data_IF_877761656471
#
_entry.id   IF_877761656471
#
_cell.length_a   1.000
_cell.length_b   1.000
_cell.length_c   1.000
_cell.angle_alpha   90.00
_cell.angle_beta   90.00
_cell.angle_gamma   90.00
#
_symmetry.space_group_name_H-M   'P 1'
#
loop_
_entity.id
_entity.type
_entity.pdbx_description
1 polymer ?
#
# COMPACT_ATOMS: atom_id res chain seq x y z
N UNK A 1 -5.85 5.13 18.64
CA UNK A 1 -4.73 5.56 18.36
C UNK A 1 -4.89 6.55 16.58
N UNK A 2 -3.55 6.88 16.09
CA UNK A 2 -4.25 7.98 14.64
C UNK A 2 -4.67 6.75 13.98
N UNK A 3 -4.09 5.41 13.57
CA UNK A 3 -5.01 4.80 12.12
C UNK A 3 -6.31 4.69 12.36
N UNK A 4 -6.83 4.25 13.66
CA UNK A 4 -8.07 4.13 14.14
C UNK A 4 -9.11 5.73 13.85
N UNK A 5 -8.69 6.37 14.52
CA UNK A 5 -9.44 7.80 14.43
C UNK A 5 -9.61 8.26 12.56
N UNK A 6 -8.36 8.04 11.68
CA UNK A 6 -8.71 7.91 10.27
C UNK A 6 -9.79 7.27 9.83
N UNK A 7 -9.55 5.80 10.12
CA UNK A 7 -9.84 4.46 9.50
C UNK A 7 -11.55 4.61 9.75
N UNK A 8 -11.66 4.88 10.47
CA UNK A 8 -12.86 4.95 11.56
C UNK A 8 -14.14 6.20 11.15
N UNK A 9 -13.31 6.80 9.87
CA UNK A 9 -14.00 8.09 9.34
C UNK A 9 -14.49 7.17 8.20
N UNK A 10 -14.26 6.17 7.67
CA UNK A 10 -14.89 5.24 6.04
C UNK A 10 -15.43 4.10 6.44
N UNK A 11 -16.52 4.16 5.86
CA UNK A 11 -17.29 2.93 5.98
C UNK A 11 -16.96 1.48 5.49
N UNK A 12 -15.77 1.22 5.97
CA UNK A 12 -14.64 0.03 5.66
C UNK A 12 -15.38 -1.29 6.85
N UNK A 13 -15.92 -2.45 5.68
CA UNK A 13 -16.59 -3.74 6.10
C UNK A 13 -15.79 -4.51 5.80
N UNK A 14 -16.12 -6.05 6.60
CA UNK A 14 -14.81 -7.12 6.57
C UNK A 14 -14.75 -7.95 5.26
N UNK A 15 -15.94 -7.20 4.39
CA UNK A 15 -16.06 -7.45 2.96
C UNK A 15 -14.68 -6.67 2.14
N UNK A 16 -14.48 -5.85 2.79
CA UNK A 16 -13.40 -4.76 2.05
C UNK A 16 -12.18 -5.69 2.07
N UNK A 17 -10.93 -5.15 1.28
CA UNK A 17 -10.01 -5.47 1.58
C UNK A 17 -8.87 -4.00 2.10
N UNK A 18 -8.18 -3.85 3.18
CA UNK A 18 -7.00 -3.06 3.41
C UNK A 18 -5.76 -3.16 2.84
N UNK A 19 -5.04 -2.27 1.65
CA UNK A 19 -4.07 -2.56 1.06
C UNK A 19 -3.48 -1.38 2.42
N UNK A 20 -2.19 -1.73 3.02
CA UNK A 20 -1.22 -0.89 3.66
C UNK A 20 0.20 -1.13 3.03
N UNK A 21 0.46 0.22 2.75
CA UNK A 21 1.67 0.26 1.71
C UNK A 21 2.84 1.21 2.54
N UNK A 22 3.93 0.60 2.98
CA UNK A 22 5.11 1.35 3.72
C UNK A 22 6.78 -0.08 3.62
N UNK A 23 7.28 0.74 2.91
CA UNK A 23 8.27 -0.20 2.26
C UNK A 23 9.27 -0.37 3.81
N UNK A 24 9.39 0.37 4.89
CA UNK A 24 10.26 0.06 5.74
C UNK A 24 9.83 -1.16 6.81
N UNK A 25 8.24 -1.27 7.02
CA UNK A 25 7.59 -2.75 7.84
C UNK A 25 7.84 -2.51 9.39
N UNK A 26 7.84 -1.01 9.82
CA UNK A 26 8.78 -0.92 11.30
C UNK A 26 7.21 0.19 11.73
N UNK A 27 6.84 0.99 10.61
CA UNK A 27 5.99 2.28 11.49
C UNK A 27 4.76 2.11 11.95
N UNK A 28 4.82 2.58 13.46
CA UNK A 28 3.34 2.66 14.26
C UNK A 28 2.23 2.63 13.38
N UNK A 29 1.70 3.51 12.46
CA UNK A 29 0.81 3.66 11.83
C UNK A 29 0.04 2.64 11.19
N UNK A 30 0.77 2.26 10.56
CA UNK A 30 0.88 0.98 9.51
C UNK A 30 0.84 -0.43 10.61
N UNK A 31 0.82 -0.89 11.15
CA UNK A 31 0.72 -1.83 12.43
C UNK A 31 -0.38 -1.47 13.06
N UNK A 32 -0.54 -0.24 13.54
CA UNK A 32 -1.83 -0.06 14.61
C UNK A 32 -3.15 -0.72 13.07
N UNK A 33 -2.84 -0.10 11.94
CA UNK A 33 -4.23 -0.02 10.91
C UNK A 33 -3.85 -1.89 10.73
N UNK A 34 -2.98 -2.30 10.79
CA UNK A 34 -3.07 -3.82 10.11
C UNK A 34 -3.65 -4.92 11.68
N UNK A 35 -3.55 -3.88 12.71
CA UNK A 35 -4.19 -4.84 13.93
C UNK A 35 -5.83 -4.59 14.32
N UNK A 36 -6.14 -3.36 13.94
CA UNK A 36 -7.30 -2.67 13.95
C UNK A 36 -8.16 -3.05 13.25
N UNK A 37 -7.56 -3.80 11.59
CA UNK A 37 -8.07 -4.59 10.32
C UNK A 37 -8.38 -5.85 10.79
N UNK A 38 -7.41 -6.67 11.78
CA UNK A 38 -7.68 -7.86 11.83
C UNK A 38 -8.82 -7.95 12.92
N UNK A 39 -9.19 -6.96 13.99
CA UNK A 39 -9.73 -6.97 15.32
C UNK A 39 -10.87 -6.99 14.50
N UNK A 40 -11.69 -6.55 13.18
CA UNK A 40 -12.41 -6.45 12.36
C UNK A 40 -12.91 -7.40 11.52
N UNK A 41 -11.98 -8.45 11.26
CA UNK A 41 -12.21 -9.18 10.34
C UNK A 41 -11.62 -9.03 9.04
N UNK A 42 -11.03 -7.71 8.37
CA UNK A 42 -11.08 -6.92 7.61
C UNK A 42 -9.74 -8.09 6.82
N UNK A 43 -9.48 -8.20 5.61
CA UNK A 43 -8.60 -8.85 4.99
C UNK A 43 -7.70 -7.89 4.41
N UNK A 44 -6.21 -8.46 4.51
CA UNK A 44 -5.15 -6.97 4.91
C UNK A 44 -3.78 -7.79 4.05
N UNK A 45 -3.78 -6.84 3.27
CA UNK A 45 -2.25 -6.73 2.02
C UNK A 45 -1.55 -5.90 2.39
N UNK A 46 -0.07 -6.15 2.74
CA UNK A 46 1.04 -5.47 2.89
C UNK A 46 2.13 -5.06 2.10
N UNK A 47 1.71 -4.13 1.40
CA UNK A 47 3.19 -4.05 0.61
C UNK A 47 4.37 -3.04 1.46
N UNK A 48 5.20 -3.94 1.80
CA UNK A 48 6.69 -3.88 2.19
C UNK A 48 7.98 -4.59 2.15
N UNK A 49 9.14 -4.14 2.18
CA UNK A 49 10.19 -5.39 2.73
C UNK A 49 10.56 -5.54 4.02
N UNK A 50 10.09 -6.83 3.77
CA UNK A 50 10.52 -7.44 5.15
C UNK A 50 11.87 -7.77 5.03
N UNK A 51 12.97 -7.82 4.01
CA UNK A 51 14.88 -7.94 4.46
C UNK A 51 15.13 -6.82 4.89
N UNK A 52 14.08 -5.74 4.89
CA UNK A 52 14.79 -4.17 5.65
C UNK A 52 14.39 -4.47 7.30
N UNK A 53 13.02 -4.76 7.25
CA UNK A 53 12.45 -4.64 8.65
C UNK A 53 13.10 -5.83 9.87
N UNK A 54 13.67 -6.54 9.08
CA UNK A 54 14.63 -7.58 10.10
C UNK A 54 15.57 -7.55 10.10
N UNK A 55 16.21 -6.35 9.31
CA UNK A 55 17.21 -5.91 9.66
C UNK A 55 17.81 -4.59 10.60
N UNK A 56 16.74 -3.99 11.06
CA UNK A 56 16.36 -3.16 11.67
C UNK A 56 16.15 -3.47 13.38
N UNK A 57 17.21 -2.81 14.10
CA UNK A 57 17.36 -3.47 16.05
C UNK A 57 15.91 -3.28 16.27
N UNK A 58 15.82 -4.34 17.41
CA UNK A 58 14.11 -4.15 18.28
C UNK A 58 14.12 -3.04 19.15
N UNK A 59 14.54 -2.80 19.66
CA UNK A 59 15.03 -0.80 20.47
C UNK A 59 15.11 0.02 19.50
N UNK A 60 15.39 -0.32 17.91
CA UNK A 60 15.10 1.19 17.03
C UNK A 60 13.85 1.66 17.30
N UNK A 61 14.14 3.35 17.90
CA UNK A 61 13.01 4.04 18.04
C UNK A 61 11.51 4.13 17.36
N UNK A 62 11.96 4.13 15.82
CA UNK A 62 10.73 4.30 14.93
C UNK A 62 10.09 3.16 14.70
N UNK A 63 10.18 1.81 15.83
CA UNK A 63 9.68 0.68 15.66
C UNK A 63 8.09 0.86 16.41
N UNK A 64 7.29 0.34 16.26
CA UNK A 64 6.02 0.23 16.74
C UNK A 64 6.60 -0.39 18.10
N UNK A 65 5.75 0.26 19.38
CA UNK A 65 6.26 -0.27 20.56
C UNK A 65 5.62 -2.09 20.56
N UNK A 66 5.05 -2.51 20.19
CA UNK A 66 4.97 -4.00 19.97
C UNK A 66 6.04 -5.27 19.28
N UNK A 67 7.30 -4.54 19.02
CA UNK A 67 8.03 -4.82 17.99
C UNK A 67 7.82 -5.91 16.88
N UNK A 68 6.92 -5.85 16.49
CA UNK A 68 6.29 -6.47 15.23
C UNK A 68 6.80 -5.80 14.29
N UNK A 69 6.54 -6.42 12.88
CA UNK A 69 6.72 -6.46 11.23
C UNK A 69 5.45 -6.31 11.02
N UNK A 70 5.25 -5.31 9.83
CA UNK A 70 4.30 -5.16 9.37
C UNK A 70 3.98 -6.05 8.56
N UNK A 71 4.69 -6.98 8.00
CA UNK A 71 4.72 -8.35 7.36
C UNK A 71 4.25 -9.72 8.30
N UNK A 72 4.26 -9.45 9.45
CA UNK A 72 3.79 -10.41 10.31
C UNK A 72 2.94 -10.08 11.20
N UNK A 73 1.76 -9.20 10.80
CA UNK A 73 0.64 -8.86 11.10
C UNK A 73 -0.70 -8.44 9.84
N UNK A 74 0.01 -8.74 8.84
CA UNK A 74 -0.89 -8.65 7.65
C UNK A 74 -1.52 -10.06 7.03
N UNK A 75 -2.36 -10.45 6.75
CA UNK A 75 -3.24 -11.63 5.83
C UNK A 75 -2.20 -11.97 4.76
N UNK A 76 -1.91 -11.59 3.89
CA UNK A 76 -0.96 -11.63 2.81
C UNK A 76 0.33 -10.42 2.58
N UNK A 77 1.52 -10.82 2.11
CA UNK A 77 2.40 -9.51 2.12
C UNK A 77 3.05 -10.06 0.65
N UNK A 78 3.52 -8.66 0.08
CA UNK A 78 3.56 -8.07 -1.17
C UNK A 78 5.12 -7.42 -1.17
N UNK A 79 5.89 -8.09 -1.24
CA UNK A 79 7.37 -7.54 -1.43
C UNK A 79 8.41 -7.47 -1.90
N UNK A 80 8.15 -4.98 -2.05
CA UNK A 80 8.32 -4.49 -2.63
C UNK A 80 9.93 -4.20 -3.03
N UNK A 81 11.06 -5.65 -2.52
CA UNK A 81 12.00 -5.44 -2.98
C UNK A 81 13.17 -4.29 -2.88
N UNK A 82 12.37 -3.24 -2.13
CA UNK A 82 13.57 -2.08 -0.98
C UNK A 82 14.89 -2.66 -0.65
N UNK A 83 15.75 -2.06 -0.97
CA UNK A 83 16.72 -2.58 -0.76
C UNK A 83 16.99 -1.91 1.23
N UNK A 84 17.81 -2.76 1.64
CA UNK A 84 17.85 -2.20 3.57
C UNK A 84 18.13 -0.50 3.55
N UNK A 85 19.32 0.00 2.85
CA UNK A 85 19.24 1.53 2.76
C UNK A 85 18.72 2.90 2.19
N UNK A 86 17.48 1.73 1.24
CA UNK A 86 16.37 2.99 0.30
C UNK A 86 17.25 3.41 -0.75
N UNK A 87 18.32 4.54 -0.43
CA UNK A 87 18.77 4.52 -0.93
C UNK A 87 20.20 3.55 -1.83
N UNK A 88 20.35 4.20 -3.00
CA UNK A 88 21.22 3.19 -3.68
C UNK A 88 21.98 3.73 -4.40
N UNK A 89 22.53 5.01 -4.59
CA UNK A 89 23.52 5.57 -5.15
C UNK A 89 24.87 6.31 -3.98
N UNK A 90 25.82 5.88 -4.55
CA UNK A 90 26.80 6.56 -3.65
C UNK A 90 28.12 6.96 -4.44
N UNK A 91 28.23 8.35 -3.95
CA UNK A 91 29.75 9.04 -5.03
C UNK A 91 30.86 9.53 -3.93
N UNK A 92 31.93 9.23 -5.03
CA UNK A 92 33.30 9.77 -3.71
C UNK A 92 33.46 11.22 -3.32
N UNK A 93 33.49 11.42 -2.26
CA UNK A 93 33.32 12.74 -1.29
C UNK A 93 32.07 12.83 -0.88
N UNK A 94 31.03 12.22 -1.17
CA UNK A 94 29.93 12.11 0.11
C UNK A 94 29.41 10.88 0.60
N UNK A 95 29.74 11.07 1.76
CA UNK A 95 28.77 9.67 3.01
C UNK A 95 27.71 9.54 2.87
N UNK A 96 27.05 10.42 2.69
CA UNK A 96 25.51 9.98 2.09
C UNK A 96 25.41 9.20 0.88
N UNK A 97 24.47 8.24 1.10
CA UNK A 97 23.80 7.37 -0.12
C UNK A 97 22.46 8.42 -0.46
N UNK A 98 22.30 8.41 -1.76
CA UNK A 98 21.22 9.11 -2.24
C UNK A 98 20.53 8.14 -3.35
N UNK A 99 19.03 8.58 -4.21
CA UNK A 99 18.07 7.93 -4.81
C UNK A 99 17.56 6.99 -4.05
N UNK A 100 16.50 7.57 -2.98
CA UNK A 100 15.77 6.31 -2.31
C UNK A 100 14.52 5.91 -3.61
N UNK A 101 14.72 4.41 -3.63
CA UNK A 101 13.82 3.90 -4.50
C UNK A 101 12.41 2.57 -3.90
N UNK A 102 12.13 3.19 -2.45
CA UNK A 102 10.73 2.81 -1.77
C UNK A 102 9.66 3.21 -2.24
N UNK A 103 9.54 4.82 -2.70
CA UNK A 103 8.38 5.11 -3.36
C UNK A 103 8.10 4.69 -4.95
N UNK A 104 9.12 4.46 -5.73
CA UNK A 104 8.98 3.95 -7.11
C UNK A 104 8.79 2.31 -6.93
N UNK A 105 9.61 1.77 -6.38
CA UNK A 105 9.00 0.51 -5.61
C UNK A 105 7.73 -0.15 -5.56
N UNK A 106 7.20 1.31 -4.26
CA UNK A 106 5.83 0.63 -3.91
C UNK A 106 4.98 1.13 -4.68
N UNK A 107 5.14 2.19 -6.10
CA UNK A 107 4.08 2.17 -7.04
C UNK A 107 4.50 1.39 -7.88
N UNK A 108 5.44 0.58 -8.19
CA UNK A 108 5.55 -0.40 -9.69
C UNK A 108 4.75 -1.41 -8.71
N UNK A 109 4.91 -1.80 -7.44
CA UNK A 109 4.34 -2.95 -7.27
C UNK A 109 2.13 -3.00 -6.84
N UNK A 110 2.00 -1.88 -6.47
CA UNK A 110 0.43 -0.97 -7.02
C UNK A 110 -0.05 -1.50 -7.96
N UNK A 111 0.87 -1.15 -8.94
CA UNK A 111 0.22 -0.80 -10.63
C UNK A 111 0.10 -2.46 -11.09
N UNK A 112 1.39 -3.23 -10.47
CA UNK A 112 1.78 -4.59 -11.06
C UNK A 112 0.48 -5.22 -10.35
N UNK A 113 -0.10 -4.92 -9.36
CA UNK A 113 -1.25 -5.88 -8.35
C UNK A 113 -2.65 -5.38 -9.10
N UNK A 114 -2.56 -4.16 -9.66
CA UNK A 114 -4.20 -3.85 -10.17
C UNK A 114 -4.02 -4.34 -11.56
N UNK A 115 -2.62 -4.63 -12.50
CA UNK A 115 -2.92 -5.13 -13.64
C UNK A 115 -3.40 -6.50 -13.77
N UNK A 116 -2.54 -7.33 -12.27
CA UNK A 116 -2.78 -8.89 -12.22
C UNK A 116 -4.30 -8.92 -11.95
N UNK A 117 -4.84 -8.26 -10.94
CA UNK A 117 -6.40 -7.89 -10.60
C UNK A 117 -7.24 -7.87 -12.17
N UNK A 118 -7.09 -6.91 -12.87
CA UNK A 118 -7.90 -6.67 -13.94
C UNK A 118 -7.60 -8.18 -14.83
N UNK A 119 -6.49 -8.49 -15.41
CA UNK A 119 -6.33 -9.62 -16.00
C UNK A 119 -7.19 -10.99 -15.46
N UNK A 120 -7.19 -11.54 -13.94
CA UNK A 120 -7.69 -12.42 -13.19
C UNK A 120 -9.19 -12.05 -12.90
N UNK A 121 -9.69 -11.35 -13.25
CA UNK A 121 -11.05 -10.70 -13.65
C UNK A 121 -11.71 -11.14 -14.74
N UNK A 122 -10.54 -10.21 -15.65
CA UNK A 122 -11.09 -10.90 -17.18
C UNK A 122 -10.97 -12.11 -17.82
N UNK A 123 -10.21 -13.28 -17.09
CA UNK A 123 -9.94 -14.12 -17.11
C UNK A 123 -11.14 -15.48 -16.20
N UNK A 124 -12.00 -14.80 -15.54
CA UNK A 124 -13.28 -15.29 -15.25
C UNK A 124 -14.52 -14.82 -15.74
N UNK A 125 -14.08 -13.90 -16.91
CA UNK A 125 -15.84 -13.52 -17.79
C UNK A 125 -16.22 -12.40 -17.02
N UNK A 126 -14.91 -11.24 -16.30
CA UNK A 126 -15.87 -10.27 -15.79
C UNK A 126 -15.00 -9.02 -16.16
N UNK A 127 -15.44 -8.22 -16.48
CA UNK A 127 -14.83 -6.51 -16.84
C UNK A 127 -14.81 -5.86 -15.85
N UNK A 128 -13.77 -5.54 -15.52
CA UNK A 128 -13.84 -4.37 -14.21
C UNK A 128 -13.77 -3.09 -14.27
N UNK A 129 -14.35 -2.52 -13.95
CA UNK A 129 -14.06 -0.75 -14.09
C UNK A 129 -12.71 -0.19 -14.39
N UNK A 130 -12.25 0.76 -15.01
CA UNK A 130 -10.74 1.20 -15.27
C UNK A 130 -10.76 2.27 -15.34
N UNK A 131 -10.24 3.45 -14.97
CA UNK A 131 -10.59 4.74 -15.40
C UNK A 131 -9.45 5.03 -16.34
N UNK A 132 -9.76 6.01 -17.79
CA UNK A 132 -9.05 6.36 -18.89
C UNK A 132 -8.32 8.00 -18.22
N UNK A 133 -7.32 7.48 -18.99
CA UNK A 133 -7.03 9.05 -18.61
C UNK A 133 -7.71 10.33 -19.40
N UNK A 134 -8.02 11.48 -18.69
CA UNK A 134 -8.56 12.48 -18.91
C UNK A 134 -7.69 13.49 -20.28
N UNK A 135 -6.22 12.72 -20.46
CA UNK A 135 -5.68 13.46 -21.15
C UNK A 135 -5.44 13.07 -22.43
N UNK A 136 -6.76 11.93 -22.97
CA UNK A 136 -6.57 11.11 -24.07
C UNK A 136 -7.92 11.41 -24.72
N UNK A 137 -8.10 11.47 -25.94
CA UNK A 137 -9.57 11.75 -26.45
C UNK A 137 -10.63 10.79 -26.32
N UNK A 138 -11.31 11.22 -25.07
CA UNK A 138 -12.81 10.67 -24.95
C UNK A 138 -12.93 10.05 -23.62
N UNK A 139 -11.36 10.28 -22.70
CA UNK A 139 -11.16 9.86 -21.23
C UNK A 139 -12.24 10.51 -20.48
N UNK A 140 -12.49 11.57 -20.51
CA UNK A 140 -13.07 12.36 -19.32
C UNK A 140 -14.72 11.86 -19.70
N UNK A 141 -15.25 11.27 -21.14
CA UNK A 141 -16.71 10.84 -20.86
C UNK A 141 -16.87 9.68 -20.80
N UNK A 142 -15.63 8.86 -20.57
CA UNK A 142 -15.22 7.36 -20.47
C UNK A 142 -15.09 6.87 -18.89
N UNK A 143 -15.22 8.06 -18.13
CA UNK A 143 -14.85 8.52 -16.93
C UNK A 143 -16.27 8.64 -16.01
N UNK A 144 -17.36 9.54 -16.60
CA UNK A 144 -18.85 9.90 -16.12
C UNK A 144 -19.25 9.30 -15.28
N UNK A 145 -19.55 8.25 -15.60
CA UNK A 145 -20.30 6.60 -15.44
C UNK A 145 -19.49 6.23 -14.32
N UNK A 146 -18.58 6.31 -14.33
CA UNK A 146 -17.58 5.91 -13.18
C UNK A 146 -17.72 6.83 -11.77
N UNK A 147 -17.42 8.17 -11.92
CA UNK A 147 -17.29 8.92 -11.16
C UNK A 147 -19.06 8.97 -10.21
N UNK A 148 -19.42 8.90 -11.05
CA UNK A 148 -21.01 9.40 -10.34
C UNK A 148 -21.48 7.71 -9.94
N UNK A 149 -21.19 6.97 -10.16
CA UNK A 149 -20.97 5.53 -9.31
C UNK A 149 -19.91 5.46 -8.17
N UNK A 150 -18.76 5.65 -8.19
CA UNK A 150 -17.86 5.67 -7.49
C UNK A 150 -17.85 7.10 -6.10
N UNK A 151 -18.20 7.79 -6.81
CA UNK A 151 -18.22 9.18 -5.79
C UNK A 151 -18.26 9.32 -4.79
N UNK A 152 -19.77 8.54 -4.27
CA UNK A 152 -19.78 8.45 -2.92
C UNK A 152 -19.20 7.65 -2.10
N UNK A 153 -18.55 6.79 -2.41
CA UNK A 153 -17.51 5.65 -1.83
C UNK A 153 -15.88 6.22 -1.71
N UNK A 154 -15.74 7.58 -2.89
CA UNK A 154 -14.23 7.54 -2.70
C UNK A 154 -14.49 9.14 -1.98
N UNK A 155 -13.87 9.64 -0.68
CA UNK A 155 -14.18 11.14 -0.46
C UNK A 155 -13.28 12.22 -0.74
N UNK A 156 -12.39 11.75 -1.87
CA UNK A 156 -11.48 12.74 -2.44
C UNK A 156 -11.61 12.48 -3.91
N UNK A 157 -12.72 11.68 -4.61
CA UNK A 157 -13.11 11.33 -5.99
C UNK A 157 -12.87 12.68 -7.10
#
# INVERSE_FOLDING_TARGET
>A
GYAQAVLGTYPITADDILLIVNAYGINACTIDAALWAKERGITTVGITSPSFSKGIPLDHPARHPSRKNLSEVVDHVLDCKMPERDAVLQFPGLEAWVSPTSTILNAFVIQTLVGEVVGALLERGQTPPVWTSANIPGGEAANRALIERYGPRIKWL
#
